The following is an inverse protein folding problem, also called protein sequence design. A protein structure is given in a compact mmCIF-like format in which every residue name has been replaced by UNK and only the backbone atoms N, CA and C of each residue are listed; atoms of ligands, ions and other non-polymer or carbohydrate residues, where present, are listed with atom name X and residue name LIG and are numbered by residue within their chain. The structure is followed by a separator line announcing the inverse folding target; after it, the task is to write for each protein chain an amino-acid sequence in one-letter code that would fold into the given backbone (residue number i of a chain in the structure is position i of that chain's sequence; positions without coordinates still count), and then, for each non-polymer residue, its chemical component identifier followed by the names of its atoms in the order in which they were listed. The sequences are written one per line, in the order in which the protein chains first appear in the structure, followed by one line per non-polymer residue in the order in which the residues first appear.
data_IF_832136867310
#
_entry.id   IF_832136867310
#
_cell.length_a   1.000
_cell.length_b   1.000
_cell.length_c   1.000
_cell.angle_alpha   90.00
_cell.angle_beta   90.00
_cell.angle_gamma   90.00
#
_symmetry.space_group_name_H-M   'P 1'
#
loop_
_entity.id
_entity.type
_entity.pdbx_description
1 polymer ?
#
# COMPACT_ATOMS: atom_id res chain seq x y z
N UNK A 1 12.69 8.57 -32.28
CA UNK A 1 12.58 9.07 -30.43
C UNK A 1 12.90 7.52 -29.94
N UNK A 2 14.01 7.33 -29.26
CA UNK A 2 13.85 6.33 -28.38
C UNK A 2 12.88 6.83 -27.34
N UNK A 3 12.23 5.96 -26.97
CA UNK A 3 10.90 6.47 -25.94
C UNK A 3 11.55 5.40 -24.38
N UNK A 4 12.10 6.59 -23.26
CA UNK A 4 12.09 5.87 -21.97
C UNK A 4 10.78 5.45 -21.87
N UNK A 5 10.73 3.84 -21.40
CA UNK A 5 9.94 2.92 -20.85
C UNK A 5 9.98 3.53 -19.81
N UNK A 6 10.60 3.50 -18.46
CA UNK A 6 10.78 4.01 -17.47
C UNK A 6 11.72 4.61 -17.12
N UNK A 7 11.62 5.76 -15.82
CA UNK A 7 12.16 6.35 -15.55
C UNK A 7 12.62 6.22 -13.95
N UNK A 8 13.51 5.80 -13.42
CA UNK A 8 13.62 5.60 -11.75
C UNK A 8 14.45 6.59 -11.09
N UNK A 9 14.10 7.11 -9.86
CA UNK A 9 15.11 7.98 -9.10
C UNK A 9 15.82 7.80 -8.41
N UNK A 10 16.70 8.37 -8.06
CA UNK A 10 17.47 7.33 -6.70
C UNK A 10 18.08 8.80 -5.52
N UNK A 11 19.09 8.55 -4.91
CA UNK A 11 19.73 9.49 -3.88
C UNK A 11 20.09 10.63 -4.78
N UNK A 12 20.25 11.68 -3.67
CA UNK A 12 20.87 12.84 -3.78
C UNK A 12 22.46 12.58 -3.37
N UNK A 13 23.46 12.69 -4.52
CA UNK A 13 24.87 12.49 -4.14
C UNK A 13 25.78 13.75 -3.84
N UNK A 14 26.89 13.50 -3.14
CA UNK A 14 27.91 14.65 -3.20
C UNK A 14 28.59 14.68 -4.17
N UNK A 15 28.41 14.45 -5.12
CA UNK A 15 29.08 14.22 -6.42
C UNK A 15 28.23 13.77 -7.85
N UNK A 16 28.21 14.53 -8.88
CA UNK A 16 27.49 14.03 -9.65
C UNK A 16 27.46 12.74 -10.13
N UNK A 17 26.97 11.89 -10.77
CA UNK A 17 26.59 10.07 -10.69
C UNK A 17 27.91 9.82 -11.98
N UNK A 18 28.22 11.10 -12.86
CA UNK A 18 29.47 10.48 -13.76
C UNK A 18 31.01 10.33 -12.83
N UNK A 19 31.21 10.67 -11.17
CA UNK A 19 31.85 10.38 -10.34
C UNK A 19 31.96 9.26 -9.18
N UNK A 20 30.79 8.35 -10.06
CA UNK A 20 30.23 7.03 -9.06
C UNK A 20 31.72 6.36 -8.97
N UNK A 21 32.64 5.98 -9.04
CA UNK A 21 33.72 5.49 -9.19
C UNK A 21 35.02 6.16 -8.15
N UNK A 22 34.13 7.46 -7.71
CA UNK A 22 35.39 8.09 -6.87
C UNK A 22 35.07 7.56 -4.91
N UNK A 23 36.28 6.69 -4.42
CA UNK A 23 36.35 6.54 -3.18
C UNK A 23 35.30 7.11 -2.60
N UNK A 24 35.41 8.80 -2.84
CA UNK A 24 34.71 9.61 -1.64
C UNK A 24 32.99 9.78 -2.12
N UNK A 25 32.65 9.00 -3.21
CA UNK A 25 30.99 9.10 -4.02
C UNK A 25 29.97 8.60 -2.91
N UNK A 26 29.47 8.89 -2.26
CA UNK A 26 28.39 8.77 -0.97
C UNK A 26 27.09 9.54 -1.40
N UNK A 27 25.61 8.44 -1.15
CA UNK A 27 24.55 9.28 -0.74
C UNK A 27 24.39 10.62 0.59
N UNK A 28 23.86 11.56 0.14
CA UNK A 28 23.59 12.48 0.90
C UNK A 28 21.87 13.01 1.52
N UNK A 29 21.44 12.38 0.65
CA UNK A 29 19.50 12.78 0.86
C UNK A 29 19.15 11.59 -0.11
N UNK A 30 18.14 11.00 0.52
CA UNK A 30 17.42 10.48 -0.61
C UNK A 30 15.69 10.35 0.12
N UNK A 31 14.26 10.86 -1.03
CA UNK A 31 12.94 10.59 -0.31
C UNK A 31 12.81 9.39 0.20
N UNK A 32 12.16 9.34 1.57
CA UNK A 32 11.72 7.95 2.29
C UNK A 32 10.78 7.31 1.56
N UNK A 33 11.30 6.00 1.31
CA UNK A 33 10.15 5.63 0.07
C UNK A 33 9.81 4.07 0.33
N UNK A 34 8.48 3.83 0.23
CA UNK A 34 7.45 2.28 0.66
C UNK A 34 7.21 1.83 -1.04
N UNK A 35 7.32 0.49 -1.07
CA UNK A 35 6.93 -0.36 -2.44
C UNK A 35 6.01 -1.16 -1.77
N UNK A 36 4.87 -1.15 -2.05
CA UNK A 36 3.80 -2.22 -1.46
C UNK A 36 2.96 -3.24 -3.31
N UNK A 37 3.23 -4.02 -3.37
CA UNK A 37 3.08 -5.13 -4.49
C UNK A 37 1.47 -6.01 -4.37
N UNK A 38 0.31 -5.56 -4.48
CA UNK A 38 -0.52 -6.60 -4.47
C UNK A 38 -0.40 -8.61 -4.50
N UNK A 39 0.66 -8.39 -5.43
CA UNK A 39 0.95 -10.03 -4.96
C UNK A 39 1.45 -10.66 -4.08
N UNK A 40 2.08 -9.70 -3.49
CA UNK A 40 2.34 -10.07 -1.62
C UNK A 40 1.09 -10.84 -0.98
N UNK A 41 0.07 -10.43 -1.32
CA UNK A 41 -1.13 -10.56 -0.79
C UNK A 41 -1.89 -12.38 -1.49
N UNK A 42 -1.40 -12.86 -2.43
CA UNK A 42 -1.53 -14.12 -2.92
C UNK A 42 -2.22 -15.09 -2.45
N UNK A 43 -2.00 -14.96 -0.84
CA UNK A 43 -2.32 -16.13 0.24
C UNK A 43 -3.70 -15.75 0.75
N UNK A 44 -4.21 -14.25 0.51
CA UNK A 44 -5.50 -13.68 1.25
C UNK A 44 -6.21 -13.71 0.24
N UNK A 45 -6.30 -13.25 -1.29
CA UNK A 45 -7.35 -12.36 -1.89
C UNK A 45 -7.34 -14.19 -2.98
N UNK A 46 -8.69 -13.99 -3.48
CA UNK A 46 -9.20 -15.43 -4.14
C UNK A 46 -9.50 -14.88 -5.76
N UNK A 47 -10.02 -13.69 -5.44
CA UNK A 47 -10.28 -12.80 -7.18
C UNK A 47 -9.52 -12.77 -8.43
N UNK A 48 -8.30 -12.49 -8.11
CA UNK A 48 -7.46 -12.58 -8.67
C UNK A 48 -5.89 -13.32 -8.35
N UNK A 49 -4.83 -13.06 -8.88
CA UNK A 49 -3.66 -14.05 -8.49
C UNK A 49 -2.60 -13.42 -9.13
N UNK A 50 -1.32 -12.85 -8.59
CA UNK A 50 0.19 -12.91 -10.02
C UNK A 50 -0.12 -10.79 -9.30
N UNK A 51 0.03 -10.79 -10.94
CA UNK A 51 -0.15 -9.28 -11.53
C UNK A 51 -1.29 -8.62 -11.88
N UNK A 52 -2.39 -9.50 -11.77
CA UNK A 52 -3.91 -9.58 -11.57
C UNK A 52 -4.13 -8.24 -10.30
N UNK A 53 -4.99 -7.28 -10.70
CA UNK A 53 -5.92 -6.79 -9.79
C UNK A 53 -7.49 -6.51 -10.11
N UNK A 54 -8.43 -6.02 -9.57
CA UNK A 54 -9.46 -5.78 -9.68
C UNK A 54 -10.19 -4.91 -8.20
N UNK A 55 -11.40 -4.67 -8.57
CA UNK A 55 -12.00 -3.71 -7.53
C UNK A 55 -12.17 -4.80 -6.19
N UNK A 56 -12.44 -6.22 -6.25
CA UNK A 56 -12.43 -7.01 -4.91
C UNK A 56 -11.31 -7.20 -4.77
N UNK A 57 -9.95 -6.87 -4.68
CA UNK A 57 -8.95 -6.59 -3.90
C UNK A 57 -8.45 -5.47 -3.53
N UNK A 58 -8.89 -4.64 -4.14
CA UNK A 58 -8.27 -3.40 -3.97
C UNK A 58 -8.48 -2.58 -2.79
N UNK A 59 -9.35 -3.22 -2.17
CA UNK A 59 -9.87 -2.92 -0.48
C UNK A 59 -8.35 -2.98 0.43
N UNK A 60 -7.74 -4.05 0.04
CA UNK A 60 -6.37 -4.32 0.74
C UNK A 60 -5.47 -3.35 0.65
N UNK A 61 -5.35 -2.34 -0.85
CA UNK A 61 -4.82 -1.19 -1.20
C UNK A 61 -5.05 -0.07 -0.50
N UNK A 62 -6.48 -0.12 -0.65
CA UNK A 62 -7.02 1.19 0.26
C UNK A 62 -6.53 1.27 1.75
N UNK A 63 -6.74 -0.46 2.35
CA UNK A 63 -6.18 -0.61 3.45
C UNK A 63 -4.39 0.38 4.12
N UNK A 64 -3.45 -0.69 2.64
CA UNK A 64 -2.48 -0.08 3.16
C UNK A 64 -2.11 1.21 3.02
N UNK A 65 -2.69 2.08 2.06
CA UNK A 65 -2.08 3.31 2.04
C UNK A 65 -3.14 4.17 3.26
N UNK A 66 -3.75 4.40 3.54
CA UNK A 66 -4.57 4.48 4.76
C UNK A 66 -3.90 4.30 5.87
N UNK A 67 -3.38 3.01 6.52
CA UNK A 67 -2.74 2.53 7.53
C UNK A 67 -0.66 3.28 7.13
N UNK A 68 -0.37 3.25 5.76
CA UNK A 68 0.90 4.01 5.48
C UNK A 68 1.08 5.30 6.23
N UNK A 69 -0.14 5.76 5.56
CA UNK A 69 -0.46 7.13 5.65
C UNK A 69 -0.37 7.69 7.28
N UNK A 70 -1.50 7.13 8.17
CA UNK A 70 -1.75 7.05 9.58
C UNK A 70 -0.49 6.77 10.15
N UNK A 71 0.65 6.14 10.14
CA UNK A 71 1.29 5.73 10.96
C UNK A 71 2.71 6.91 10.46
N UNK A 72 3.07 7.33 9.39
CA UNK A 72 4.10 8.48 8.65
C UNK A 72 3.70 9.59 9.26
N UNK A 73 2.44 10.15 9.58
CA UNK A 73 1.66 11.39 10.06
C UNK A 73 1.90 11.06 11.70
N UNK A 74 1.66 10.39 12.31
CA UNK A 74 0.47 9.89 13.63
C UNK A 74 2.20 9.38 14.81
N UNK A 75 2.61 8.66 14.12
CA UNK A 75 4.39 7.99 14.68
C UNK A 75 5.26 9.20 14.63
N UNK A 76 5.42 9.36 13.13
CA UNK A 76 7.17 9.97 12.94
C UNK A 76 6.66 11.36 12.24
N UNK A 77 5.50 12.14 12.15
CA UNK A 77 5.01 13.64 11.86
C UNK A 77 5.63 14.12 10.41
N UNK A 78 5.50 13.18 9.84
CA UNK A 78 5.50 13.66 8.20
C UNK A 78 4.59 14.16 7.68
N UNK A 79 4.46 15.14 6.77
CA UNK A 79 3.32 15.76 6.08
C UNK A 79 3.44 15.64 4.85
N UNK A 80 4.64 15.74 4.35
CA UNK A 80 4.78 15.98 2.77
C UNK A 80 4.80 14.55 2.08
N UNK A 81 3.49 14.03 2.40
CA UNK A 81 3.56 12.34 1.82
C UNK A 81 2.55 12.21 0.41
N UNK A 82 3.71 11.39 -0.34
CA UNK A 82 2.85 11.39 -2.29
C UNK A 82 2.91 9.69 -2.00
N UNK A 83 1.13 9.37 -3.04
CA UNK A 83 0.93 7.92 -3.13
C UNK A 83 0.95 8.29 -4.38
N UNK A 84 1.49 7.06 -5.12
CA UNK A 84 1.74 7.14 -6.57
C UNK A 84 1.26 5.59 -7.05
N UNK A 85 0.23 5.13 -7.90
CA UNK A 85 -0.03 3.61 -8.56
C UNK A 85 1.18 3.43 -9.30
N UNK A 86 1.88 2.11 -9.51
CA UNK A 86 3.12 1.84 -10.20
C UNK A 86 2.93 1.36 -11.32
N UNK A 87 1.58 1.41 -12.25
CA UNK A 87 1.07 1.81 -13.46
C UNK A 87 0.88 -0.10 -13.70
N UNK A 88 0.88 -1.07 -12.58
CA UNK A 88 0.24 -2.13 -12.61
C UNK A 88 -0.56 -2.64 -11.80
N UNK A 89 0.06 -2.83 -10.57
CA UNK A 89 -0.44 -3.85 -9.67
C UNK A 89 -0.13 -2.56 -8.13
N UNK A 90 0.33 -2.13 -7.90
CA UNK A 90 1.17 -1.56 -6.66
C UNK A 90 1.02 -0.40 -6.56
N UNK A 91 1.40 0.38 -5.38
CA UNK A 91 1.69 1.64 -5.11
C UNK A 91 3.04 1.61 -4.64
N UNK A 92 3.45 2.84 -4.65
CA UNK A 92 4.50 3.71 -4.14
C UNK A 92 4.39 4.99 -3.25
N UNK A 93 4.48 4.42 -2.31
CA UNK A 93 4.85 6.09 -1.24
C UNK A 93 5.97 6.60 -1.31
N UNK A 94 5.73 8.13 -0.93
CA UNK A 94 7.25 9.07 -1.04
C UNK A 94 7.24 9.69 0.05
N UNK A 95 8.15 10.11 0.81
CA UNK A 95 8.20 10.88 1.71
C UNK A 95 9.18 12.38 1.71
N UNK A 96 9.26 13.40 1.64
CA UNK A 96 9.96 14.37 1.03
C UNK A 96 9.78 15.36 2.19
N UNK A 97 9.60 15.57 3.15
CA UNK A 97 10.26 16.04 4.41
C UNK A 97 11.88 16.18 4.64
N UNK A 98 11.82 17.07 4.97
CA UNK A 98 14.27 17.26 5.04
C UNK A 98 14.09 15.94 5.87
N UNK A 99 13.52 16.20 7.32
CA UNK A 99 14.23 15.03 8.06
C UNK A 99 13.69 13.77 7.95
N UNK A 100 12.67 13.36 6.80
CA UNK A 100 12.99 12.00 6.29
C UNK A 100 14.17 11.94 5.44
N UNK A 101 14.35 12.84 4.94
CA UNK A 101 15.44 12.77 3.41
C UNK A 101 16.57 12.85 4.22
N UNK A 102 17.00 13.12 5.09
CA UNK A 102 18.39 13.29 5.68
C UNK A 102 18.36 11.40 6.62
N UNK A 103 17.15 10.67 6.63
CA UNK A 103 17.21 9.58 7.66
C UNK A 103 19.05 9.00 7.34
N UNK A 104 19.53 8.44 8.17
CA UNK A 104 20.63 7.28 7.59
C UNK A 104 20.30 6.19 7.69
N UNK A 105 20.73 5.22 7.49
CA UNK A 105 20.78 3.46 7.21
C UNK A 105 20.41 3.05 8.55
N UNK A 106 20.63 3.61 9.63
CA UNK A 106 20.42 2.41 10.79
C UNK A 106 19.26 3.14 11.49
N UNK A 107 18.74 4.82 10.80
CA UNK A 107 17.41 5.23 11.31
C UNK A 107 15.90 4.86 10.32
N UNK A 108 16.59 4.59 9.09
CA UNK A 108 15.91 4.02 7.94
C UNK A 108 15.35 2.38 8.42
N UNK A 109 16.40 1.80 8.44
CA UNK A 109 16.31 0.38 8.97
C UNK A 109 15.25 0.22 9.83
N UNK A 110 15.45 1.08 11.36
CA UNK A 110 14.26 1.09 12.74
C UNK A 110 13.55 1.71 12.35
N UNK A 111 12.93 2.73 11.21
CA UNK A 111 11.80 3.06 10.55
C UNK A 111 10.94 1.83 9.75
N UNK A 112 11.46 1.17 8.62
CA UNK A 112 11.05 0.74 7.92
C UNK A 112 10.48 -0.86 8.60
N UNK A 113 11.25 -0.64 9.93
CA UNK A 113 10.75 -2.45 11.06
C UNK A 113 9.51 -1.94 11.54
N UNK A 114 9.78 -0.87 12.05
CA UNK A 114 8.37 0.25 12.53
C UNK A 114 6.86 -0.09 12.01
N UNK A 115 7.20 0.13 10.41
CA UNK A 115 6.06 0.15 9.78
C UNK A 115 5.82 -1.27 8.87
N UNK A 116 6.66 -2.17 9.52
CA UNK A 116 6.34 -3.68 9.61
C UNK A 116 5.95 -4.67 10.57
N UNK A 117 4.73 -4.73 10.56
CA UNK A 117 3.84 -5.23 11.19
C UNK A 117 3.75 -6.64 10.71
N UNK A 118 3.84 -7.80 11.63
CA UNK A 118 3.36 -8.97 11.30
C UNK A 118 2.23 -9.55 12.65
N UNK A 119 1.50 -10.92 12.28
CA UNK A 119 0.60 -11.48 12.94
C UNK A 119 1.17 -12.03 14.40
N UNK A 120 2.57 -12.41 14.21
CA UNK A 120 3.60 -13.52 14.80
C UNK A 120 3.99 -12.28 16.11
N UNK A 121 3.97 -11.04 15.91
CA UNK A 121 4.26 -9.98 16.91
C UNK A 121 3.00 -9.57 17.38
N UNK A 122 2.38 -10.25 17.61
CA UNK A 122 0.89 -9.93 18.40
C UNK A 122 1.48 -10.60 19.65
N UNK A 123 1.12 -10.91 20.63
CA UNK A 123 0.77 -11.33 21.66
C UNK A 123 -0.44 -12.10 21.76
N UNK A 124 -0.71 -13.13 23.41
CA UNK A 124 -1.76 -13.78 23.26
C UNK A 124 -3.15 -12.88 24.24
N UNK A 125 -2.66 -12.03 25.42
CA UNK A 125 -3.03 -11.12 25.91
C UNK A 125 -3.09 -9.60 26.39
N UNK A 126 -1.85 -9.23 25.76
CA UNK A 126 -1.51 -7.93 25.97
C UNK A 126 -2.18 -7.07 25.52
N UNK A 127 -1.74 -5.85 26.25
CA UNK A 127 -2.26 -4.52 25.98
C UNK A 127 -1.62 -4.01 23.90
N UNK A 128 -2.59 -4.03 23.08
CA UNK A 128 -2.04 -3.46 21.76
C UNK A 128 -1.48 -2.58 21.96
N UNK A 129 -0.12 -1.96 21.26
CA UNK A 129 0.49 -0.70 20.72
C UNK A 129 -0.47 -0.13 20.13
N UNK A 130 -0.32 1.39 20.31
CA UNK A 130 -1.14 2.42 19.82
C UNK A 130 -1.25 2.31 18.32
N UNK A 131 0.15 1.80 17.74
CA UNK A 131 0.27 1.99 15.78
C UNK A 131 -0.59 0.67 15.57
N UNK A 132 -0.86 -0.56 16.29
CA UNK A 132 -1.64 -1.59 16.03
C UNK A 132 -3.28 -1.10 15.96
N UNK A 133 -3.21 -0.85 17.09
CA UNK A 133 -4.56 -0.81 17.71
C UNK A 133 -5.43 0.54 16.38
N UNK A 134 -4.82 1.63 15.95
CA UNK A 134 -4.77 2.47 14.70
C UNK A 134 -4.83 1.58 13.51
N UNK A 135 -4.20 0.78 12.91
CA UNK A 135 -4.49 -0.25 11.78
C UNK A 135 -5.33 -0.63 12.18
N UNK A 136 -5.77 -1.48 13.07
CA UNK A 136 -7.22 -2.48 13.20
C UNK A 136 -8.26 -1.25 12.91
N UNK A 137 -8.61 -0.30 13.87
CA UNK A 137 -9.58 0.49 13.27
C UNK A 137 -9.60 0.89 12.30
N UNK A 138 -8.15 1.37 11.46
CA UNK A 138 -9.06 1.36 9.80
C UNK A 138 -9.10 -0.41 9.06
N UNK A 139 -8.58 -1.43 9.09
CA UNK A 139 -9.27 -2.89 8.73
C UNK A 139 -11.13 -2.87 9.54
N UNK A 140 -11.28 -2.47 10.31
CA UNK A 140 -12.60 -2.89 10.45
C UNK A 140 -12.94 -1.96 9.68
N UNK A 141 -12.75 -0.76 9.52
CA UNK A 141 -13.89 -0.26 8.06
C UNK A 141 -14.22 -1.04 7.06
N UNK A 142 -13.11 -2.26 7.01
CA UNK A 142 -13.28 -2.79 5.40
C UNK A 142 -13.36 -4.19 5.30
N UNK A 143 -13.34 -4.56 6.84
CA UNK A 143 -13.23 -5.93 7.13
C UNK A 143 -14.29 -6.87 6.86
N UNK A 144 -15.92 -6.77 6.99
CA UNK A 144 -16.74 -7.99 6.29
C UNK A 144 -17.15 -7.98 5.13
N UNK A 145 -16.80 -6.50 4.47
CA UNK A 145 -16.79 -6.95 2.89
C UNK A 145 -15.92 -7.19 2.72
N UNK A 146 -14.20 -6.96 2.89
CA UNK A 146 -13.28 -7.35 2.32
C UNK A 146 -13.71 -9.19 2.26
N UNK A 147 -14.02 -9.57 3.50
CA UNK A 147 -13.84 -11.07 4.20
C UNK A 147 -15.09 -11.84 2.79
N UNK A 148 -15.91 -11.42 3.02
CA UNK A 148 -17.37 -11.84 2.15
C UNK A 148 -16.66 -11.68 0.68
N UNK A 149 -16.01 -10.70 -0.04
CA UNK A 149 -15.91 -10.46 -1.34
C UNK A 149 -14.80 -11.45 -1.74
N UNK A 150 -13.58 -11.69 -0.65
CA UNK A 150 -12.43 -12.81 -0.87
C UNK A 150 -13.02 -14.36 -0.67
N UNK A 151 -13.88 -14.23 -0.05
CA UNK A 151 -14.75 -15.99 0.50
C UNK A 151 -13.58 -16.64 1.08
N UNK A 152 -13.05 -15.79 2.27
CA UNK A 152 -11.41 -16.19 2.48
C UNK A 152 -11.97 -17.70 3.66
N UNK A 153 -13.24 -17.76 4.34
CA UNK A 153 -13.49 -18.95 4.57
C UNK A 153 -14.58 -19.62 3.81
N UNK A 154 -14.13 -19.73 2.81
CA UNK A 154 -15.33 -20.32 1.94
C UNK A 154 -15.30 -21.95 2.12
N UNK A 155 -13.55 -21.99 2.06
CA UNK A 155 -13.30 -23.68 2.06
C UNK A 155 -12.28 -24.05 3.66
N UNK A 156 -12.33 -25.59 3.45
CA UNK A 156 -11.64 -25.72 4.33
C UNK A 156 -10.22 -25.56 4.98
N UNK A 157 -9.59 -25.38 3.73
CA UNK A 157 -7.95 -24.70 3.65
C UNK A 157 -8.04 -23.12 4.21
N UNK A 158 -9.15 -22.54 4.06
CA UNK A 158 -9.44 -20.69 4.38
C UNK A 158 -9.77 -20.77 5.68
N UNK A 159 -10.31 -22.22 6.01
CA UNK A 159 -10.61 -22.06 7.67
C UNK A 159 -9.36 -22.46 8.41
N UNK A 160 -8.81 -23.07 7.93
CA UNK A 160 -7.37 -23.70 8.04
C UNK A 160 -6.49 -22.20 8.72
N UNK A 161 -6.52 -21.86 7.34
CA UNK A 161 -5.47 -20.60 6.96
C UNK A 161 -5.76 -19.61 8.67
N UNK A 162 -6.81 -19.29 8.97
CA UNK A 162 -7.30 -18.32 10.30
C UNK A 162 -7.04 -19.14 10.98
N UNK A 163 -7.35 -20.64 11.60
CA UNK A 163 -6.73 -21.27 12.78
C UNK A 163 -5.58 -21.42 13.07
N UNK A 164 -4.40 -21.04 12.18
CA UNK A 164 -3.14 -20.52 12.23
C UNK A 164 -2.42 -19.83 12.79
N UNK A 165 -3.43 -18.50 13.07
CA UNK A 165 -3.29 -17.60 14.26
C UNK A 165 -3.86 -17.34 15.61
N UNK A 166 -4.47 -18.80 15.72
CA UNK A 166 -5.32 -19.07 16.94
C UNK A 166 -4.17 -20.11 17.92
N UNK A 167 -3.59 -19.58 19.14
CA UNK A 167 -2.98 -20.16 19.69
C UNK A 167 -3.15 -20.42 21.02
N UNK A 168 -3.97 -21.74 20.53
CA UNK A 168 -4.51 -22.84 21.15
C UNK A 168 -4.50 -23.84 20.69
N UNK A 169 -4.58 -24.99 21.39
CA UNK A 169 -4.78 -26.51 21.43
C UNK A 169 -4.82 -27.14 20.09
N UNK A 170 -4.55 -27.79 19.39
CA UNK A 170 -5.43 -28.73 18.45
C UNK A 170 -6.43 -29.07 18.34
N UNK A 171 -6.75 -29.59 19.93
CA UNK A 171 -8.22 -30.37 19.49
C UNK A 171 -9.32 -28.96 19.94
N UNK A 172 -8.44 -27.84 20.62
CA UNK A 172 -9.96 -27.02 20.49
C UNK A 172 -10.14 -26.36 19.08
N UNK A 173 -9.12 -26.11 18.70
CA UNK A 173 -9.10 -25.85 16.88
C UNK A 173 -9.48 -26.57 16.07
N UNK A 174 -9.83 -27.81 15.96
CA UNK A 174 -9.97 -28.97 15.44
C UNK A 174 -11.70 -28.76 15.75
N UNK A 175 -12.08 -28.59 16.75
CA UNK A 175 -13.82 -28.64 17.55
C UNK A 175 -14.35 -27.04 16.90
N UNK A 176 -13.69 -26.08 16.87
CA UNK A 176 -14.28 -25.16 16.50
C UNK A 176 -14.26 -25.23 14.32
N UNK A 177 -13.37 -25.96 13.90
CA UNK A 177 -12.95 -26.26 12.48
C UNK A 177 -14.36 -26.72 12.03
N UNK A 178 -14.69 -27.93 12.79
CA UNK A 178 -16.06 -28.74 12.97
C UNK A 178 -16.96 -28.10 13.14
N UNK A 179 -17.51 -26.91 13.60
CA UNK A 179 -18.77 -25.98 14.24
C UNK A 179 -18.71 -25.10 13.11
N UNK A 180 -17.58 -24.32 12.41
CA UNK A 180 -17.66 -23.53 11.49
C UNK A 180 -18.20 -24.32 9.90
N UNK A 181 -17.29 -25.85 9.88
CA UNK A 181 -17.71 -26.48 8.55
C UNK A 181 -19.08 -26.94 8.53
N UNK A 182 -20.16 -26.66 9.66
CA UNK A 182 -21.58 -27.03 9.50
C UNK A 182 -22.29 -25.64 8.60
N UNK A 183 -21.64 -24.57 8.34
CA UNK A 183 -22.49 -23.42 7.81
C UNK A 183 -22.09 -23.44 6.37
N UNK A 184 -22.59 -22.94 5.27
CA UNK A 184 -21.98 -22.77 4.19
C UNK A 184 -21.73 -21.36 3.89
N UNK A 185 -21.96 -20.49 4.14
CA UNK A 185 -20.99 -18.80 4.07
C UNK A 185 -20.05 -18.26 4.90
N UNK A 186 -18.92 -17.57 3.97
CA UNK A 186 -18.16 -17.09 4.79
C UNK A 186 -18.93 -16.10 6.08
N UNK A 187 -19.35 -15.37 5.55
CA UNK A 187 -19.94 -14.81 7.25
C UNK A 187 -20.91 -15.60 8.41
N UNK A 188 -21.03 -16.56 8.16
CA UNK A 188 -21.91 -17.53 9.40
C UNK A 188 -20.15 -18.17 9.95
N UNK A 189 -19.86 -18.66 9.22
CA UNK A 189 -18.15 -18.68 9.56
C UNK A 189 -17.63 -17.96 10.51
N UNK A 190 -17.65 -16.69 9.95
CA UNK A 190 -17.17 -15.63 10.81
C UNK A 190 -17.56 -15.50 12.03
N UNK A 191 -18.83 -15.07 12.30
CA UNK A 191 -19.93 -15.21 13.38
C UNK A 191 -19.85 -16.23 14.22
N UNK A 192 -18.58 -17.81 13.43
CA UNK A 192 -18.79 -18.88 14.63
C UNK A 192 -17.16 -18.04 15.64
N UNK A 193 -16.34 -17.71 14.39
CA UNK A 193 -15.18 -17.16 14.98
C UNK A 193 -15.26 -15.79 15.85
N UNK A 194 -16.47 -15.13 15.99
CA UNK A 194 -16.72 -14.39 16.79
C UNK A 194 -17.31 -14.67 18.22
N UNK A 195 -18.01 -15.47 17.99
CA UNK A 195 -18.62 -16.03 18.83
C UNK A 195 -17.43 -17.19 20.39
N UNK A 196 -16.65 -17.60 19.09
CA UNK A 196 -15.56 -18.12 20.09
C UNK A 196 -14.11 -17.11 20.50
N UNK A 197 -14.15 -16.33 20.05
CA UNK A 197 -13.88 -15.37 20.84
C UNK A 197 -14.76 -14.83 22.49
N UNK A 198 -15.88 -14.70 22.47
CA UNK A 198 -16.41 -14.36 23.55
C UNK A 198 -16.37 -15.62 24.64
N UNK A 199 -15.96 -16.80 23.96
CA UNK A 199 -16.22 -18.00 24.83
C UNK A 199 -15.00 -18.55 25.34
N UNK A 200 -14.03 -17.94 24.81
CA UNK A 200 -12.46 -17.70 25.10
C UNK A 200 -11.81 -16.58 25.91
N UNK A 201 -12.98 -15.72 26.24
CA UNK A 201 -12.75 -14.75 27.32
C UNK A 201 -13.42 -15.28 28.31
N UNK A 202 -14.81 -15.83 28.29
CA UNK A 202 -15.49 -16.65 29.56
C UNK A 202 -14.87 -17.44 30.32
N UNK A 203 -14.19 -18.00 29.67
CA UNK A 203 -13.81 -19.38 29.66
C UNK A 203 -12.04 -18.70 30.15
N UNK A 204 -11.61 -17.71 29.89
CA UNK A 204 -10.41 -17.11 30.45
C UNK A 204 -9.28 -17.90 29.60
N UNK A 205 -9.33 -18.27 28.44
CA UNK A 205 -8.32 -18.91 27.80
C UNK A 205 -7.28 -17.71 27.53
N UNK A 206 -6.04 -18.16 27.33
CA UNK A 206 -4.69 -17.61 27.77
C UNK A 206 -4.51 -16.95 26.13
N UNK A 207 -5.40 -17.00 24.65
CA UNK A 207 -5.74 -16.30 23.65
C UNK A 207 -6.29 -15.73 23.37
N UNK A 208 -6.75 -14.23 23.40
CA UNK A 208 -8.27 -13.72 23.30
C UNK A 208 -7.72 -12.81 22.00
N UNK A 209 -6.30 -12.40 21.61
CA UNK A 209 -6.28 -11.63 20.30
C UNK A 209 -6.09 -12.47 19.30
N UNK A 210 -6.66 -13.21 18.31
CA UNK A 210 -6.30 -13.95 17.56
C UNK A 210 -7.00 -13.61 16.13
N UNK A 211 -8.53 -12.73 16.47
CA UNK A 211 -8.86 -12.43 15.47
C UNK A 211 -7.76 -11.09 15.25
N UNK A 212 -7.63 -9.77 15.96
CA UNK A 212 -6.26 -9.04 15.64
C UNK A 212 -5.44 -9.96 14.90
N UNK A 213 -4.78 -10.86 14.92
CA UNK A 213 -4.10 -11.44 14.19
C UNK A 213 -4.37 -11.72 13.15
N UNK A 214 -5.15 -12.25 12.70
CA UNK A 214 -6.05 -12.93 11.81
C UNK A 214 -5.89 -11.24 10.55
N UNK A 215 -6.87 -10.24 11.37
CA UNK A 215 -6.55 -9.32 10.50
C UNK A 215 -5.45 -8.66 10.11
N UNK A 216 -4.64 -8.36 10.82
CA UNK A 216 -3.13 -8.24 10.97
C UNK A 216 -2.26 -9.06 9.21
N UNK A 217 -2.39 -10.73 10.31
CA UNK A 217 -2.29 -10.75 8.45
C UNK A 217 -2.72 -10.53 7.31
N UNK A 218 -3.77 -10.88 6.98
CA UNK A 218 -4.50 -10.39 6.04
C UNK A 218 -4.66 -9.19 5.13
N UNK A 219 -4.49 -7.89 6.53
CA UNK A 219 -4.60 -6.30 5.54
C UNK A 219 -3.47 -5.99 5.64
N UNK A 220 -2.51 -6.14 7.00
CA UNK A 220 -1.57 -4.90 7.06
C UNK A 220 -0.88 -4.86 6.02
N UNK A 221 -0.33 -3.81 5.36
CA UNK A 221 1.11 -3.22 4.65
C UNK A 221 2.10 -4.37 4.69
N UNK A 222 2.43 -5.17 3.78
CA UNK A 222 3.69 -5.99 3.50
C UNK A 222 4.96 -5.08 2.50
N UNK A 223 4.94 -4.51 3.20
CA UNK A 223 5.77 -3.52 2.66
C UNK A 223 7.71 -4.18 1.75
N UNK A 224 7.78 -4.05 0.65
CA UNK A 224 9.29 -4.10 0.33
C UNK A 224 10.58 -3.47 1.13
N UNK A 225 10.43 -4.27 2.84
CA UNK A 225 11.54 -3.48 3.37
C UNK A 225 13.02 -3.22 2.51
N UNK A 226 13.58 -3.72 1.50
CA UNK A 226 14.76 -3.45 1.02
C UNK A 226 14.32 -2.14 0.60
N UNK A 227 13.51 -1.64 -0.10
CA UNK A 227 13.11 -0.17 -0.51
C UNK A 227 13.12 0.63 0.10
N UNK A 228 13.15 0.89 1.36
CA UNK A 228 12.77 1.31 1.88
C UNK A 228 14.33 1.56 2.95
N UNK A 229 14.67 0.58 3.32
CA UNK A 229 16.34 0.81 4.14
C UNK A 229 17.55 1.00 3.33
N UNK A 230 17.55 1.21 2.02
CA UNK A 230 18.86 1.67 1.35
C UNK A 230 18.43 2.60 0.32
N UNK A 231 19.96 3.66 0.72
CA UNK A 231 19.77 4.08 -0.26
C UNK A 231 19.99 4.55 -1.84
N UNK A 232 20.41 2.88 -2.28
CA UNK A 232 20.79 2.39 -3.63
C UNK A 232 20.03 2.05 -4.52
N UNK A 233 18.59 2.11 -3.75
CA UNK A 233 17.55 1.24 -4.64
C UNK A 233 17.07 2.67 -5.31
N UNK A 234 16.75 1.98 -6.65
CA UNK A 234 16.04 3.12 -7.66
C UNK A 234 14.56 2.54 -7.61
N UNK A 235 13.51 3.93 -7.40
CA UNK A 235 12.43 3.77 -7.54
C UNK A 235 11.79 4.75 -8.42
N UNK A 236 10.85 4.19 -9.77
CA UNK A 236 9.78 4.50 -10.53
C UNK A 236 9.33 6.07 -9.78
N UNK A 237 9.93 6.53 -11.33
CA UNK A 237 9.37 7.94 -10.94
C UNK A 237 7.62 8.19 -11.10
N UNK A 238 7.11 9.30 -10.52
CA UNK A 238 6.37 9.83 -10.38
C UNK A 238 6.07 9.89 -12.02
N UNK A 239 4.64 9.82 -12.37
CA UNK A 239 4.02 10.16 -14.50
C UNK A 239 5.07 8.84 -14.85
N UNK A 240 5.90 7.85 -14.74
CA UNK A 240 6.10 7.44 -15.52
C UNK A 240 5.67 6.55 -15.88
N UNK A 241 6.28 5.83 -17.60
CA UNK A 241 4.85 4.71 -18.26
C UNK A 241 5.56 3.51 -17.62
N UNK A 242 4.67 2.65 -17.57
CA UNK A 242 4.83 1.25 -17.13
C UNK A 242 4.72 0.19 -18.36
N UNK A 243 6.13 -0.33 -18.72
CA UNK A 243 6.57 -0.66 -19.79
C UNK A 243 5.58 -1.88 -20.65
N UNK A 244 4.61 -2.79 -19.54
CA UNK A 244 4.13 -3.93 -20.06
C UNK A 244 2.52 -3.60 -20.15
N UNK A 245 2.21 -2.26 -19.72
CA UNK A 245 0.55 -1.97 -19.60
C UNK A 245 0.20 -0.76 -20.30
N UNK A 246 1.77 0.32 -20.41
CA UNK A 246 1.28 1.59 -21.03
C UNK A 246 0.73 2.70 -20.29
N UNK A 247 0.44 2.26 -18.69
CA UNK A 247 -0.45 3.03 -17.96
C UNK A 247 0.97 3.85 -17.53
N UNK A 248 -0.09 5.44 -17.16
CA UNK A 248 1.20 6.28 -16.45
C UNK A 248 1.32 6.04 -14.94
N UNK A 249 2.20 6.33 -14.12
CA UNK A 249 2.68 5.75 -12.51
C UNK A 249 1.68 7.08 -12.15
N UNK A 250 0.20 7.37 -11.85
CA UNK A 250 -0.11 8.55 -11.49
C UNK A 250 -0.21 8.83 -9.88
N UNK A 251 0.30 9.92 -9.22
CA UNK A 251 0.12 10.48 -8.20
C UNK A 251 -1.67 10.40 -7.87
N UNK A 252 -1.72 10.00 -6.71
CA UNK A 252 -3.40 10.29 -5.89
C UNK A 252 -3.03 10.71 -4.41
N UNK A 253 -4.29 10.92 -3.59
CA UNK A 253 -4.35 11.20 -2.59
C UNK A 253 -4.58 10.39 -1.70
N UNK A 254 -4.14 10.09 -0.43
CA UNK A 254 -4.97 8.96 0.54
C UNK A 254 -6.29 8.94 0.61
N UNK A 255 -6.71 9.86 0.40
CA UNK A 255 -8.33 10.16 0.78
C UNK A 255 -9.26 9.94 -0.57
N UNK A 256 -8.64 9.59 -1.56
CA UNK A 256 -9.19 9.43 -2.61
C UNK A 256 -9.26 8.03 -2.88
N UNK A 257 -8.02 7.15 -2.30
CA UNK A 257 -7.51 5.72 -2.62
C UNK A 257 -9.18 4.81 -2.73
N UNK A 258 -9.93 4.72 -2.32
CA UNK A 258 -11.52 4.01 -2.34
C UNK A 258 -11.80 3.69 -3.39
N UNK A 259 -11.77 5.65 -4.08
CA UNK A 259 -12.27 5.66 -5.27
C UNK A 259 -11.75 5.42 -6.18
N UNK A 260 -10.61 5.11 -6.61
CA UNK A 260 -9.12 4.73 -7.43
C UNK A 260 -9.46 3.70 -8.17
N UNK A 261 -9.72 3.99 -9.36
CA UNK A 261 -9.92 2.84 -10.84
C UNK A 261 -8.67 2.43 -11.47
N UNK A 262 -8.53 1.60 -10.73
CA UNK A 262 -7.01 0.25 -11.59
C UNK A 262 -7.70 0.26 -13.11
N UNK A 263 -8.81 0.00 -13.53
CA UNK A 263 -9.31 -0.42 -14.51
C UNK A 263 -8.88 0.86 -15.53
N UNK A 264 -9.44 1.98 -15.46
CA UNK A 264 -9.37 3.33 -16.02
C UNK A 264 -8.00 4.18 -16.14
N UNK A 265 -7.10 4.00 -15.19
CA UNK A 265 -5.72 4.14 -15.23
C UNK A 265 -5.39 4.52 -16.98
N UNK A 266 -5.01 6.16 -16.72
CA UNK A 266 -4.59 6.17 -18.74
C UNK A 266 -3.08 5.88 -18.60
N UNK A 267 -3.73 5.46 -20.16
CA UNK A 267 -2.32 5.21 -20.86
C UNK A 267 -1.82 6.13 -22.05
N UNK A 268 -0.35 6.13 -21.97
CA UNK A 268 0.37 7.13 -22.94
C UNK A 268 -0.48 6.87 -24.41
N UNK A 269 -1.13 6.04 -24.55
CA UNK A 269 -1.48 5.69 -25.94
C UNK A 269 -2.82 6.47 -26.32
N UNK A 270 -3.78 6.24 -24.86
CA UNK A 270 -5.46 7.19 -24.47
C UNK A 270 -5.15 8.27 -24.43
N UNK A 271 -3.84 8.87 -23.57
CA UNK A 271 -3.46 10.37 -23.72
C UNK A 271 -3.11 11.35 -24.36
N UNK A 272 -2.30 10.38 -25.80
CA UNK A 272 -1.91 10.79 -26.83
C UNK A 272 -3.13 11.19 -27.94
N UNK A 273 -3.74 10.09 -27.77
CA UNK A 273 -5.53 10.58 -28.98
C UNK A 273 -5.97 11.49 -28.39
N UNK A 274 -6.37 11.92 -27.07
CA UNK A 274 -7.20 12.87 -26.61
C UNK A 274 -6.24 14.18 -26.83
N UNK A 275 -4.88 13.80 -26.80
CA UNK A 275 -3.67 15.40 -26.79
C UNK A 275 -4.29 15.84 -28.62
N UNK A 276 -4.58 15.03 -29.33
CA UNK A 276 -4.46 15.49 -30.76
C UNK A 276 -5.32 15.88 -30.89
N UNK A 277 -6.95 15.67 -30.21
CA UNK A 277 -8.06 16.86 -29.79
C UNK A 277 -7.63 17.88 -29.18
N UNK A 278 -7.16 18.06 -28.23
CA UNK A 278 -6.76 18.65 -27.09
C UNK A 278 -6.26 20.26 -28.08
N UNK A 279 -4.99 19.87 -28.96
CA UNK A 279 -3.81 20.69 -29.80
C UNK A 279 -4.71 21.64 -30.35
N UNK A 280 -5.82 20.98 -31.17
CA UNK A 280 -7.03 21.03 -32.13
C UNK A 280 -7.54 22.50 -31.29
N UNK A 281 -8.16 22.34 -29.80
CA UNK A 281 -8.59 23.14 -29.18
C UNK A 281 -7.93 24.69 -28.09
N UNK A 282 -6.53 23.90 -27.91
CA UNK A 282 -5.77 24.86 -27.56
C UNK A 282 -5.21 26.00 -28.50
N UNK A 283 -4.80 24.94 -30.00
CA UNK A 283 -3.78 26.23 -31.19
C UNK A 283 -5.05 26.99 -31.11
N UNK A 284 -6.58 27.19 -30.73
CA UNK A 284 -7.63 28.54 -30.60
C UNK A 284 -7.28 29.07 -29.92
N UNK A 285 -6.87 28.98 -28.88
CA UNK A 285 -6.35 29.69 -27.35
C UNK A 285 -5.09 30.35 -27.69
N UNK A 286 -5.13 31.40 -27.77
CA UNK A 286 -3.40 31.85 -27.67
C UNK A 286 -2.61 31.61 -26.14
N UNK A 287 -1.87 30.53 -25.88
CA UNK A 287 -0.30 30.62 -25.15
C UNK A 287 -0.38 30.23 -24.08
N UNK A 288 -0.65 29.30 -23.29
CA UNK A 288 0.79 28.54 -22.77
C UNK A 288 0.51 26.94 -22.66
N UNK A 289 1.70 26.68 -22.97
CA UNK A 289 2.00 24.97 -22.98
C UNK A 289 1.84 24.22 -21.58
N UNK A 290 2.03 25.02 -20.44
CA UNK A 290 1.83 24.70 -18.87
C UNK A 290 0.32 24.16 -18.85
N UNK A 291 -0.68 25.16 -19.35
CA UNK A 291 -1.54 24.91 -18.83
C UNK A 291 -2.20 23.65 -20.37
N UNK A 292 -1.65 22.98 -20.78
CA UNK A 292 -2.21 21.83 -21.64
C UNK A 292 -2.56 20.45 -20.48
N UNK A 293 -2.06 20.30 -19.68
CA UNK A 293 -1.65 19.17 -18.41
C UNK A 293 -2.30 19.45 -17.58
N UNK A 294 -2.70 20.32 -16.92
CA UNK A 294 -3.92 20.78 -16.03
C UNK A 294 -5.21 20.61 -16.91
N UNK A 295 -5.36 19.84 -17.82
CA UNK A 295 -6.59 19.01 -18.54
C UNK A 295 -6.92 18.05 -18.57
N UNK A 296 -8.15 17.38 -18.90
CA UNK A 296 -8.18 15.67 -19.20
C UNK A 296 -8.04 14.85 -17.85
N UNK A 297 -8.20 13.50 -18.28
CA UNK A 297 -7.62 12.47 -16.91
C UNK A 297 -6.50 12.46 -16.42
N UNK A 298 -5.48 13.87 -16.68
CA UNK A 298 -4.55 14.21 -15.49
C UNK A 298 -4.80 14.91 -14.91
N UNK A 299 -5.73 15.72 -14.95
CA UNK A 299 -5.84 17.02 -14.27
C UNK A 299 -5.33 16.93 -12.72
N UNK A 300 -5.85 15.65 -12.36
CA UNK A 300 -6.16 16.01 -10.83
C UNK A 300 -4.87 15.40 -10.38
N UNK A 301 -4.01 14.62 -10.61
CA UNK A 301 -2.51 14.10 -10.50
C UNK A 301 -1.85 15.29 -10.61
N UNK A 302 -1.62 15.74 -11.85
CA UNK A 302 -0.95 16.86 -12.10
C UNK A 302 -0.90 17.65 -11.17
N UNK A 303 -2.01 18.02 -10.37
CA UNK A 303 -3.15 19.10 -9.07
C UNK A 303 -2.10 18.24 -8.17
N UNK A 304 -2.52 17.76 -7.54
CA UNK A 304 -1.67 16.51 -6.26
C UNK A 304 -0.32 16.95 -6.11
N UNK A 305 0.22 16.89 -7.91
CA UNK A 305 1.47 16.41 -7.50
C UNK A 305 2.27 18.51 -7.40
N UNK A 306 1.67 18.66 -8.13
CA UNK A 306 2.09 20.63 -8.53
C UNK A 306 1.61 21.11 -6.53
N UNK A 307 0.76 20.49 -5.91
CA UNK A 307 0.34 21.35 -4.28
C UNK A 307 1.36 20.69 -3.64
N UNK A 308 1.79 19.30 -3.76
CA UNK A 308 3.04 19.08 -3.05
C UNK A 308 4.12 19.56 -2.95
N UNK A 309 4.83 20.10 -4.79
CA UNK A 309 5.79 20.57 -4.58
C UNK A 309 5.83 21.95 -3.88
N UNK A 310 4.40 22.74 -4.04
CA UNK A 310 4.46 23.68 -3.18
C UNK A 310 4.70 24.15 -1.89
N UNK A 311 4.12 23.14 -1.16
CA UNK A 311 4.81 22.59 -0.07
C UNK A 311 6.18 22.81 0.34
N UNK A 312 6.98 21.30 -0.41
CA UNK A 312 8.17 21.69 -0.04
C UNK A 312 8.92 22.68 -0.45
N UNK A 313 8.69 23.16 -1.75
CA UNK A 313 9.69 24.47 -1.69
C UNK A 313 9.06 26.16 -0.83
N UNK A 314 7.94 25.84 -0.45
CA UNK A 314 7.38 27.32 0.77
C UNK A 314 8.53 26.84 1.99
N UNK A 315 8.50 25.83 2.37
CA UNK A 315 9.58 25.88 3.63
C UNK A 315 11.15 26.16 3.34
#
# INVERSE_FOLDING_TARGET
IYMFFNIDIGAIYNYSCKHRLSPDFKEEQRELVFDIDISDYDDVRTCCQEARICQKCWPLMSICVKVLEETLKTAFGFEQILFVFSGRRGIHCWVFDEEARKLNGAERFALAHYCQVTAQQIGTSHRLHTHIQNALKITDLYWDEYLETQDLLGTEEGIDSFLKYVKLDDSIKNEWKEQMLKYDTTMERWSIFQQKRKEAQSKKYRDRLFIERIKIAVTYPRIDIKVTEGFNHLLKAPFSVHPKTGKVCVPFNADDVDSFDCDNVPTVFSLRKNDEELVKVIEKQEGDMSKKYYHGEMKESVKIFTDLLNQVFSE
#
